data_IF_371048219445
#
_entry.id   IF_371048219445
#
_cell.length_a   1.000
_cell.length_b   1.000
_cell.length_c   1.000
_cell.angle_alpha   90.00
_cell.angle_beta   90.00
_cell.angle_gamma   90.00
#
_symmetry.space_group_name_H-M   'P 1'
#
loop_
_entity.id
_entity.type
_entity.pdbx_description
1 polymer ?
#
# COMPACT_ATOMS: atom_id res chain seq x y z
N UNK A 1 -4.47 -11.04 -5.65
CA UNK A 1 -3.38 -11.99 -6.71
C UNK A 1 -1.96 -12.28 -6.11
N UNK A 2 -1.75 -11.73 -5.12
CA UNK A 2 -0.47 -12.03 -4.73
C UNK A 2 -0.33 -14.17 -3.11
N UNK A 3 0.60 -14.11 -3.13
CA UNK A 3 0.59 -15.68 -2.51
C UNK A 3 0.18 -15.50 -1.19
N UNK A 4 -1.00 -16.66 -0.76
CA UNK A 4 -2.12 -15.79 0.53
C UNK A 4 -2.52 -14.23 0.70
N UNK A 5 -2.65 -13.69 -0.57
CA UNK A 5 -3.15 -12.22 -0.33
C UNK A 5 -2.18 -11.21 -0.06
N UNK A 6 -0.91 -11.55 0.26
CA UNK A 6 -0.03 -10.84 1.31
C UNK A 6 1.05 -10.54 0.34
N UNK A 7 2.13 -9.16 0.22
CA UNK A 7 2.88 -8.79 -0.39
C UNK A 7 3.73 -8.33 0.38
N UNK A 8 4.89 -9.30 0.76
CA UNK A 8 6.14 -9.28 1.36
C UNK A 8 7.16 -7.94 0.49
N UNK A 9 7.10 -7.48 -0.86
CA UNK A 9 7.83 -7.44 -1.34
C UNK A 9 7.29 -5.93 -2.02
N UNK A 10 6.81 -5.04 -1.93
CA UNK A 10 5.95 -3.75 -2.19
C UNK A 10 7.11 -2.91 -3.07
N UNK A 11 6.76 -2.55 -4.48
CA UNK A 11 7.20 -2.27 -5.59
C UNK A 11 7.10 -0.38 -6.03
N UNK A 12 8.34 0.13 -6.65
CA UNK A 12 7.96 1.44 -7.40
C UNK A 12 8.44 1.30 -8.55
N UNK A 13 7.80 2.21 -9.25
CA UNK A 13 8.07 2.03 -10.73
C UNK A 13 9.22 2.73 -10.94
N UNK A 14 10.19 3.41 -10.22
CA UNK A 14 11.35 3.84 -10.45
C UNK A 14 12.30 3.16 -9.84
N UNK A 15 13.69 2.81 -10.63
CA UNK A 15 15.09 2.43 -10.19
C UNK A 15 16.25 2.85 -10.80
N UNK A 16 17.29 2.66 -9.57
CA UNK A 16 18.58 2.96 -9.68
C UNK A 16 19.05 2.37 -11.13
N UNK A 17 19.03 1.48 -11.06
CA UNK A 17 19.10 0.16 -12.40
C UNK A 17 18.31 0.80 -14.01
N UNK A 18 19.00 1.35 -14.59
CA UNK A 18 18.23 1.35 -16.35
C UNK A 18 17.31 0.31 -16.65
N UNK A 19 17.63 -0.65 -16.31
CA UNK A 19 16.93 -1.71 -16.97
C UNK A 19 15.84 -2.72 -16.52
N UNK A 20 15.91 -2.18 -15.25
CA UNK A 20 14.80 -3.08 -14.34
C UNK A 20 13.36 -1.59 -14.51
N UNK A 21 12.05 -2.25 -14.79
CA UNK A 21 11.25 -1.64 -15.12
C UNK A 21 10.32 -1.55 -13.56
N UNK A 22 10.74 -2.43 -12.47
CA UNK A 22 10.35 -1.62 -11.02
C UNK A 22 11.57 -2.20 -10.04
N UNK A 23 11.57 -1.63 -8.93
CA UNK A 23 12.37 -1.93 -8.26
C UNK A 23 11.64 -1.97 -6.59
N UNK A 24 12.48 -2.57 -5.82
CA UNK A 24 12.20 -2.08 -3.44
C UNK A 24 11.41 -1.20 -3.40
N UNK A 25 10.14 -0.85 -3.06
CA UNK A 25 9.95 0.52 -2.44
C UNK A 25 10.59 0.75 -1.33
N UNK A 26 11.93 1.38 -1.67
CA UNK A 26 13.23 1.48 0.00
C UNK A 26 12.86 2.34 0.80
N UNK A 27 11.55 3.74 0.65
CA UNK A 27 11.20 4.39 2.04
C UNK A 27 10.39 3.78 2.66
N UNK A 28 9.80 2.28 2.21
CA UNK A 28 8.74 1.49 3.05
C UNK A 28 9.77 0.40 3.63
N UNK A 29 11.58 0.37 3.16
CA UNK A 29 12.45 -0.87 3.97
C UNK A 29 12.18 -0.62 5.28
N UNK A 30 11.94 -1.53 6.26
CA UNK A 30 12.59 -0.92 7.74
C UNK A 30 13.83 -1.13 8.12
N UNK A 31 14.32 -2.22 7.24
CA UNK A 31 16.07 -2.78 7.44
C UNK A 31 16.87 -1.80 7.01
N UNK A 32 16.50 -1.02 6.49
CA UNK A 32 17.46 -0.20 5.82
C UNK A 32 16.92 0.87 6.19
N UNK A 33 16.19 1.93 6.94
CA UNK A 33 15.61 3.10 7.01
C UNK A 33 16.75 4.05 7.33
N UNK A 34 17.94 3.82 7.94
CA UNK A 34 18.78 4.63 8.24
C UNK A 34 20.00 5.35 6.78
N UNK A 35 19.89 4.77 5.79
CA UNK A 35 19.98 4.64 4.38
C UNK A 35 19.41 5.63 3.36
N UNK A 36 18.15 6.02 3.69
CA UNK A 36 17.00 6.36 2.65
C UNK A 36 16.46 7.05 3.52
N UNK A 37 15.77 8.29 2.80
CA UNK A 37 14.67 9.06 3.29
C UNK A 37 13.51 7.87 3.50
N UNK A 38 13.06 7.59 4.67
CA UNK A 38 12.51 6.77 4.94
C UNK A 38 10.74 7.30 4.91
N UNK A 39 9.79 6.41 4.70
CA UNK A 39 8.39 7.26 4.94
C UNK A 39 7.77 6.24 5.91
N UNK A 40 8.80 5.84 7.13
CA UNK A 40 8.65 4.43 8.25
C UNK A 40 8.81 5.39 9.25
N UNK A 41 8.09 4.94 10.82
CA UNK A 41 8.39 5.98 11.87
C UNK A 41 9.44 4.70 12.68
N UNK A 42 10.03 5.13 13.65
CA UNK A 42 10.57 4.27 14.45
C UNK A 42 10.50 3.20 15.36
N UNK A 43 8.75 3.06 15.32
CA UNK A 43 7.92 2.17 15.73
C UNK A 43 7.46 0.70 14.89
N UNK A 44 7.63 1.49 13.38
CA UNK A 44 7.46 0.13 12.61
C UNK A 44 9.00 -0.52 11.89
N UNK A 45 8.07 -1.70 12.21
CA UNK A 45 9.96 -3.13 12.53
C UNK A 45 8.95 -3.81 10.82
N UNK A 46 8.00 -3.76 10.30
CA UNK A 46 7.84 -4.98 8.97
C UNK A 46 6.23 -3.76 8.62
N UNK A 47 6.29 -4.59 7.37
CA UNK A 47 5.50 -3.36 6.21
C UNK A 47 4.62 -4.60 5.26
N UNK A 48 3.74 -4.64 5.33
CA UNK A 48 2.96 -5.50 4.78
C UNK A 48 1.72 -4.76 3.35
N UNK A 49 1.80 -5.47 1.98
CA UNK A 49 0.83 -4.73 1.50
C UNK A 49 -0.51 -5.81 0.89
N UNK A 50 -1.48 -5.57 0.61
CA UNK A 50 -2.38 -6.04 0.29
C UNK A 50 -3.17 -5.82 -0.92
N UNK A 51 -3.36 -6.09 -1.84
CA UNK A 51 -3.25 -6.25 -3.26
C UNK A 51 -4.67 -6.38 -3.99
N UNK A 52 -5.83 -5.76 -4.19
CA UNK A 52 -7.24 -6.10 -4.43
C UNK A 52 -7.33 -5.73 -5.91
N UNK A 53 -8.10 -6.69 -6.83
CA UNK A 53 -8.50 -6.65 -7.77
C UNK A 53 -10.25 -7.16 -7.97
N UNK A 54 -10.70 -6.42 -8.17
CA UNK A 54 -11.91 -6.73 -8.90
C UNK A 54 -12.52 -6.04 -10.02
N UNK A 55 -14.28 -6.50 -9.91
CA UNK A 55 -14.96 -6.29 -11.11
C UNK A 55 -15.23 -4.68 -11.24
N UNK A 56 -15.68 -4.09 -10.44
CA UNK A 56 -15.91 -2.83 -9.82
C UNK A 56 -15.56 -1.80 -8.97
N UNK A 57 -15.62 -1.06 -9.40
CA UNK A 57 -14.92 0.09 -8.37
C UNK A 57 -15.22 0.10 -6.95
N UNK A 58 -16.46 -0.24 -6.91
CA UNK A 58 -17.33 -0.30 -5.71
C UNK A 58 -16.74 -1.25 -5.02
N UNK A 59 -17.11 -2.37 -5.30
CA UNK A 59 -16.46 -3.97 -4.53
C UNK A 59 -15.36 -3.72 -3.94
N UNK A 60 -14.21 -3.13 -4.80
CA UNK A 60 -12.69 -3.33 -4.82
C UNK A 60 -12.65 -2.10 -3.80
N UNK A 61 -13.44 -1.03 -3.55
CA UNK A 61 -13.77 -0.21 -2.51
C UNK A 61 -14.17 -0.57 -0.99
N UNK A 62 -15.05 -1.67 -1.37
CA UNK A 62 -16.00 -2.32 0.07
C UNK A 62 -14.82 -2.92 0.77
N UNK A 63 -13.85 -4.24 -0.35
CA UNK A 63 -13.33 -4.79 0.08
C UNK A 63 -11.97 -3.93 0.83
N UNK A 64 -11.42 -3.17 0.30
CA UNK A 64 -10.37 -2.02 1.22
C UNK A 64 -10.92 -1.77 2.36
N UNK A 65 -12.21 -1.25 2.37
CA UNK A 65 -12.94 -0.85 3.71
C UNK A 65 -13.29 -2.21 4.93
N UNK A 66 -13.70 -3.35 4.35
CA UNK A 66 -13.81 -4.58 5.28
C UNK A 66 -12.27 -5.08 5.82
N UNK A 67 -11.07 -5.21 4.67
CA UNK A 67 -9.69 -5.22 5.02
C UNK A 67 -9.20 -4.35 6.27
N UNK A 68 -9.28 -2.97 5.64
CA UNK A 68 -8.85 -1.54 6.65
C UNK A 68 -9.37 -2.29 8.16
N UNK A 69 -10.58 -2.54 8.33
CA UNK A 69 -10.96 -2.45 9.69
C UNK A 69 -10.75 -3.73 10.61
N UNK A 70 -10.86 -4.90 9.70
CA UNK A 70 -10.25 -5.89 9.90
C UNK A 70 -8.80 -6.02 10.34
N UNK A 71 -7.73 -5.52 9.86
CA UNK A 71 -6.51 -5.27 10.09
C UNK A 71 -6.20 -4.62 11.44
N UNK A 72 -6.82 -3.50 11.53
CA UNK A 72 -6.78 -2.44 12.99
C UNK A 72 -6.90 -3.19 14.60
N UNK A 73 -5.71 -4.35 14.30
CA UNK A 73 -5.11 -4.44 15.46
C UNK A 73 -4.16 -4.50 16.27
N UNK A 74 -4.21 -4.80 17.63
CA UNK A 74 -3.13 -4.59 18.84
C UNK A 74 -1.63 -4.57 18.21
N UNK A 75 -0.81 -3.84 17.37
CA UNK A 75 1.17 -3.94 17.07
C UNK A 75 0.42 -3.12 15.81
N UNK A 76 -0.85 -2.94 15.06
CA UNK A 76 -0.49 -2.23 13.59
C UNK A 76 -0.42 -0.97 13.91
N UNK A 77 0.61 -0.31 13.59
CA UNK A 77 0.77 1.35 13.80
C UNK A 77 -0.03 2.27 12.95
N UNK A 78 -0.03 1.83 11.69
CA UNK A 78 -0.59 2.47 10.85
C UNK A 78 -0.97 1.70 9.39
N UNK A 79 -1.86 2.33 9.04
CA UNK A 79 -2.77 2.00 8.01
C UNK A 79 -2.20 3.27 6.60
N UNK A 80 -2.02 2.43 5.79
CA UNK A 80 -1.55 3.97 4.64
C UNK A 80 -2.03 3.23 3.39
N UNK A 81 -2.18 3.67 1.85
CA UNK A 81 -2.46 3.50 0.23
C UNK A 81 -1.43 3.68 -0.03
N UNK A 82 -0.67 2.80 -1.07
CA UNK A 82 0.61 2.72 -2.22
C UNK A 82 -0.29 3.52 -3.41
N UNK A 83 0.31 4.84 -3.92
CA UNK A 83 0.03 5.58 -5.34
C UNK A 83 1.65 5.90 -5.81
N UNK A 84 0.49 6.27 -7.91
CA UNK A 84 2.06 6.75 -8.12
C UNK A 84 1.66 8.56 -8.16
N UNK A 85 1.12 9.04 -7.85
CA UNK A 85 0.98 10.92 -7.57
C UNK A 85 0.17 10.96 -8.41
N UNK A 86 -0.79 10.43 -8.99
CA UNK A 86 -2.18 10.62 -9.40
C UNK A 86 -1.88 10.16 -10.63
N UNK A 87 -0.96 10.16 -11.59
CA UNK A 87 -0.98 10.73 -13.00
C UNK A 87 -1.17 9.14 -13.84
N UNK A 88 -0.31 7.88 -13.04
CA UNK A 88 -0.65 6.68 -13.46
C UNK A 88 -2.08 5.68 -13.36
N UNK A 89 -2.80 5.92 -12.54
CA UNK A 89 -4.16 4.93 -12.24
C UNK A 89 -5.44 5.61 -12.79
N UNK A 90 -6.86 5.15 -13.41
CA UNK A 90 -7.68 5.79 -13.82
C UNK A 90 -8.39 6.02 -12.31
N UNK A 91 -8.39 5.18 -11.49
CA UNK A 91 -9.23 4.96 -10.38
C UNK A 91 -8.49 5.20 -8.96
N UNK A 92 -8.68 6.20 -8.31
CA UNK A 92 -8.24 6.92 -7.11
C UNK A 92 -9.11 6.40 -5.85
N UNK A 93 -9.08 5.63 -4.76
CA UNK A 93 -9.25 5.16 -3.44
C UNK A 93 -9.53 5.82 -2.26
N UNK A 94 -9.45 6.88 -2.21
CA UNK A 94 -9.38 7.75 -0.93
C UNK A 94 -9.90 7.32 0.21
N UNK A 95 -8.68 6.61 1.38
CA UNK A 95 -8.87 6.04 2.58
C UNK A 95 -10.17 6.84 3.22
N UNK A 96 -10.21 7.92 3.13
CA UNK A 96 -11.47 9.11 4.29
C UNK A 96 -12.34 8.59 3.54
N UNK A 97 -12.73 8.40 2.28
CA UNK A 97 -13.82 8.64 1.64
C UNK A 97 -14.55 6.64 1.49
N UNK A 98 -13.52 5.92 2.04
CA UNK A 98 -13.39 4.48 1.96
C UNK A 98 -13.72 4.24 3.05
N UNK A 99 -13.56 4.39 4.59
CA UNK A 99 -13.65 4.73 5.71
C UNK A 99 -14.73 5.33 6.00
N UNK A 100 -15.14 6.45 5.70
CA UNK A 100 -16.67 7.17 5.65
C UNK A 100 -17.85 7.43 5.21
N UNK A 101 -18.21 6.22 4.11
CA UNK A 101 -18.89 5.67 3.55
C UNK A 101 -18.98 6.33 2.61
N UNK A 102 -18.43 6.80 1.76
CA UNK A 102 -18.61 7.85 1.14
C UNK A 102 -18.50 7.91 -0.92
N UNK A 103 -17.75 6.95 -0.95
CA UNK A 103 -17.85 6.17 -2.21
C UNK A 103 -19.32 6.09 -2.80
N UNK A 104 -19.43 6.58 -3.51
CA UNK A 104 -21.21 6.28 -4.04
C UNK A 104 -20.66 6.26 -5.84
#
# INVERSE_FOLDING_TARGET
PFPGGIVRSGSKVSSKYKFLRASSNTPYCPTIRSLVDSQLSEAVNCVLEIVIDGLEKTEVGEAMRVGIRAACLPGIVRISAGNYGGALGQYHFYLRDILGGTLG
#
